data_IF_514683931502
#
_entry.id   IF_514683931502
#
_cell.length_a   1.000
_cell.length_b   1.000
_cell.length_c   1.000
_cell.angle_alpha   90.00
_cell.angle_beta   90.00
_cell.angle_gamma   90.00
#
_symmetry.space_group_name_H-M   'P 1'
#
loop_
_entity.id
_entity.type
_entity.pdbx_description
1 polymer ?
#
# COMPACT_ATOMS: atom_id res chain seq x y z
N UNK A 1 27.10 -7.33 13.89
CA UNK A 1 25.72 -7.37 13.92
C UNK A 1 25.20 -5.74 12.84
N UNK A 2 25.87 -4.66 12.84
CA UNK A 2 24.99 -3.51 12.13
C UNK A 2 24.55 -3.44 10.79
N UNK A 3 26.08 -4.03 10.30
CA UNK A 3 26.28 -4.62 8.94
C UNK A 3 25.08 -5.68 8.19
N UNK A 4 24.89 -7.02 8.87
CA UNK A 4 23.93 -7.39 8.40
C UNK A 4 22.38 -6.89 8.72
N UNK A 5 22.33 -6.01 9.80
CA UNK A 5 20.86 -5.79 9.48
C UNK A 5 20.69 -4.36 8.28
N UNK A 6 21.68 -4.08 7.99
CA UNK A 6 21.46 -3.14 6.00
C UNK A 6 21.29 -3.81 5.46
N UNK A 7 22.14 -4.84 5.65
CA UNK A 7 22.25 -6.13 4.00
C UNK A 7 20.69 -6.45 3.88
N UNK A 8 20.11 -6.93 5.28
CA UNK A 8 18.28 -7.70 5.31
C UNK A 8 17.55 -6.10 4.71
N UNK A 9 17.52 -5.23 5.09
CA UNK A 9 16.92 -3.91 4.82
C UNK A 9 16.98 -3.63 3.23
N UNK A 10 17.90 -3.75 2.89
CA UNK A 10 18.52 -3.59 1.41
C UNK A 10 17.66 -4.49 0.68
N UNK A 11 18.19 -6.05 1.06
CA UNK A 11 17.44 -7.28 0.42
C UNK A 11 15.60 -7.13 0.58
N UNK A 12 15.17 -6.48 1.55
CA UNK A 12 13.45 -6.30 1.93
C UNK A 12 13.28 -4.92 0.98
N UNK A 13 13.97 -4.05 0.50
CA UNK A 13 13.87 -3.15 -0.46
C UNK A 13 14.10 -3.75 -1.88
N UNK A 14 14.81 -4.45 -2.13
CA UNK A 14 15.19 -5.10 -3.43
C UNK A 14 13.90 -6.17 -3.68
N UNK A 15 13.46 -7.02 -2.61
CA UNK A 15 12.56 -7.97 -2.71
C UNK A 15 10.92 -7.22 -3.06
N UNK A 16 10.93 -5.57 -2.24
CA UNK A 16 9.57 -5.08 -2.63
C UNK A 16 9.52 -4.32 -3.84
N UNK A 17 10.75 -4.39 -4.69
CA UNK A 17 11.22 -3.86 -5.58
C UNK A 17 11.34 -5.16 -6.97
N UNK A 18 10.92 -6.22 -6.85
CA UNK A 18 11.18 -7.16 -7.42
C UNK A 18 9.39 -7.70 -7.50
N UNK A 19 8.76 -7.23 -6.40
CA UNK A 19 7.37 -7.60 -6.15
C UNK A 19 6.42 -6.46 -7.08
N UNK A 20 7.08 -5.63 -7.36
CA UNK A 20 6.83 -4.04 -8.32
C UNK A 20 7.27 -4.53 -9.56
N UNK A 21 7.43 -5.67 -9.75
CA UNK A 21 7.99 -6.13 -11.36
C UNK A 21 6.85 -6.44 -12.20
N UNK A 22 6.06 -7.44 -10.92
CA UNK A 22 4.72 -7.84 -11.47
C UNK A 22 3.97 -7.92 -10.18
N UNK A 23 3.35 -6.44 -10.44
CA UNK A 23 1.91 -6.05 -9.82
C UNK A 23 1.24 -6.30 -10.17
N UNK A 24 0.15 -7.36 -10.15
CA UNK A 24 -1.49 -8.06 -10.44
C UNK A 24 -2.07 -6.48 -9.75
N UNK A 25 -2.28 -5.76 -11.02
CA UNK A 25 -3.02 -4.54 -10.73
C UNK A 25 -4.57 -4.53 -10.22
N UNK A 26 -5.04 -5.61 -11.12
CA UNK A 26 -6.53 -5.92 -10.46
C UNK A 26 -6.93 -6.48 -9.04
N UNK A 27 -5.67 -7.40 -8.92
CA UNK A 27 -6.14 -8.65 -7.56
C UNK A 27 -6.01 -6.89 -6.42
N UNK A 28 -4.40 -6.24 -6.76
CA UNK A 28 -3.81 -5.29 -5.49
C UNK A 28 -5.43 -4.02 -5.23
N UNK A 29 -5.64 -3.60 -6.38
CA UNK A 29 -6.44 -2.72 -6.49
C UNK A 29 -8.07 -3.57 -5.55
N UNK A 30 -8.43 -4.63 -5.96
CA UNK A 30 -9.83 -4.91 -5.65
C UNK A 30 -9.76 -5.13 -3.96
N UNK A 31 -7.91 -5.39 -3.59
CA UNK A 31 -7.92 -5.80 -1.82
C UNK A 31 -7.72 -4.68 -1.35
N UNK A 32 -7.96 -3.30 -2.42
CA UNK A 32 -7.31 -2.40 -1.62
C UNK A 32 -8.80 -1.98 -1.86
N UNK A 33 -9.84 -1.80 -2.47
CA UNK A 33 -11.37 -1.54 -2.18
C UNK A 33 -11.82 -2.17 -1.24
N UNK A 34 -11.64 -3.34 -0.96
CA UNK A 34 -12.15 -4.34 0.48
C UNK A 34 -11.64 -3.84 1.39
N UNK A 35 -10.05 -3.16 1.47
CA UNK A 35 -9.67 -2.54 2.48
C UNK A 35 -10.52 -1.36 2.96
N UNK A 36 -10.68 -0.44 1.78
CA UNK A 36 -11.17 1.05 2.12
C UNK A 36 -12.46 0.53 2.41
N UNK A 37 -13.60 -0.40 2.34
CA UNK A 37 -14.92 -0.64 2.62
C UNK A 37 -14.69 -1.08 4.34
N UNK A 38 -13.58 -1.84 4.85
CA UNK A 38 -13.22 -2.35 6.04
C UNK A 38 -13.06 -0.84 7.10
N UNK A 39 -12.41 0.03 6.21
CA UNK A 39 -12.13 1.04 7.21
C UNK A 39 -12.67 2.52 6.84
N UNK A 40 -13.93 2.27 5.97
CA UNK A 40 -14.71 3.49 6.05
C UNK A 40 -15.55 3.73 7.13
N UNK A 41 -15.80 3.17 8.43
CA UNK A 41 -16.32 3.75 9.45
C UNK A 41 -15.08 4.32 9.97
N UNK A 42 -14.12 3.90 10.32
CA UNK A 42 -12.71 4.63 11.25
C UNK A 42 -12.75 6.01 10.28
N UNK A 43 -12.83 6.25 9.42
CA UNK A 43 -13.05 7.36 8.32
C UNK A 43 -14.13 8.12 8.86
N UNK A 44 -15.44 7.46 8.57
CA UNK A 44 -16.73 8.22 9.04
C UNK A 44 -16.50 8.83 10.24
N UNK A 45 -16.07 8.11 11.42
CA UNK A 45 -15.28 8.20 12.49
C UNK A 45 -14.49 9.52 12.75
N UNK A 46 -13.93 9.98 11.99
CA UNK A 46 -13.20 11.36 11.89
C UNK A 46 -11.80 10.71 12.50
N UNK A 47 -11.54 9.44 12.07
CA UNK A 47 -10.11 9.13 11.89
C UNK A 47 -9.50 9.61 10.46
N UNK A 48 -8.29 10.57 10.74
CA UNK A 48 -7.60 10.69 9.09
C UNK A 48 -6.95 9.79 8.45
N UNK A 49 -7.34 9.43 7.15
CA UNK A 49 -6.43 8.30 6.38
C UNK A 49 -4.56 8.23 6.88
N UNK A 50 -4.69 9.61 7.12
CA UNK A 50 -2.75 9.17 8.45
C UNK A 50 -2.84 8.94 9.08
N UNK A 51 -4.06 8.57 10.23
CA UNK A 51 -3.82 7.90 11.50
C UNK A 51 -4.08 6.45 11.62
N UNK A 52 -4.80 6.04 10.38
CA UNK A 52 -5.38 4.83 9.56
C UNK A 52 -3.98 4.24 9.23
N UNK A 53 -3.10 5.08 8.23
CA UNK A 53 -2.21 4.17 7.64
C UNK A 53 -1.10 4.22 8.54
N UNK A 54 -1.06 4.70 9.50
CA UNK A 54 0.14 4.85 10.84
C UNK A 54 -0.23 3.68 11.75
N UNK A 55 -1.36 3.13 11.65
CA UNK A 55 -1.68 2.33 12.81
C UNK A 55 -1.78 0.82 11.99
N UNK A 56 -1.93 0.97 10.91
CA UNK A 56 -2.17 -0.56 9.91
C UNK A 56 -1.13 -0.38 8.27
N UNK A 57 -0.48 -1.67 8.31
CA UNK A 57 0.45 -1.60 7.17
C UNK A 57 -0.20 -2.08 5.92
N UNK A 58 -1.37 -2.64 5.66
CA UNK A 58 -1.73 -2.69 4.74
C UNK A 58 -2.54 -1.48 4.22
N UNK A 59 -3.30 -0.12 5.02
CA UNK A 59 -3.99 0.28 4.14
C UNK A 59 -2.62 1.43 3.80
N UNK A 60 -1.20 1.21 4.62
CA UNK A 60 -0.11 2.37 3.91
C UNK A 60 0.06 1.90 2.61
N UNK A 61 -0.26 0.46 2.64
CA UNK A 61 0.57 -0.52 1.49
C UNK A 61 -0.75 -0.03 -0.06
N UNK A 62 -1.63 0.25 0.41
CA UNK A 62 -2.53 0.27 -0.07
C UNK A 62 -2.95 1.98 -0.58
N UNK A 63 -1.95 2.71 -0.02
CA UNK A 63 -2.11 4.00 -0.58
C UNK A 63 -0.76 4.50 -1.29
N UNK A 64 0.09 3.10 -1.16
CA UNK A 64 1.25 3.38 -2.11
C UNK A 64 0.54 2.90 -3.38
N UNK A 65 0.34 1.54 -3.83
CA UNK A 65 -0.57 0.72 -4.66
C UNK A 65 -1.42 1.78 -5.50
N UNK A 66 -2.34 2.69 -4.86
CA UNK A 66 -3.47 3.30 -5.52
C UNK A 66 -2.26 4.49 -6.33
N UNK A 67 -1.41 4.99 -5.17
CA UNK A 67 -0.88 6.28 -6.11
C UNK A 67 0.13 5.73 -7.36
N UNK A 68 0.73 4.71 -7.48
CA UNK A 68 1.26 4.54 -8.29
C UNK A 68 0.45 3.81 -9.35
N UNK A 69 -0.48 3.82 -8.98
CA UNK A 69 -1.58 2.89 -10.53
C UNK A 69 -2.20 4.47 -10.78
N UNK A 70 -2.40 5.28 -9.91
CA UNK A 70 -2.90 6.80 -10.65
C UNK A 70 -1.87 7.09 -11.76
N UNK A 71 -0.55 7.21 -11.01
CA UNK A 71 0.73 7.41 -12.19
C UNK A 71 1.22 6.50 -13.08
N UNK A 72 0.50 5.11 -12.99
CA UNK A 72 1.13 4.71 -14.38
C UNK A 72 -0.54 4.70 -15.46
N UNK A 73 -1.88 5.19 -14.95
CA UNK A 73 -3.00 5.29 -15.44
C UNK A 73 -4.03 3.85 -15.45
N UNK A 74 -3.58 3.31 -14.71
CA UNK A 74 -4.34 1.68 -14.48
C UNK A 74 -5.40 2.06 -14.20
N UNK A 75 -6.28 1.56 -14.91
CA UNK A 75 -7.91 1.50 -14.92
C UNK A 75 -8.33 1.11 -13.67
N UNK A 76 -9.83 1.36 -12.87
CA UNK A 76 -10.00 1.27 -11.71
C UNK A 76 -8.65 2.05 -10.08
N UNK A 77 -8.02 2.89 -10.84
CA UNK A 77 -7.29 3.55 -9.54
C UNK A 77 -8.16 4.32 -8.98
N UNK A 78 -7.95 4.70 -7.72
CA UNK A 78 -8.92 5.55 -6.67
C UNK A 78 -7.68 6.63 -5.96
N UNK A 79 -8.53 7.96 -6.10
CA UNK A 79 -7.73 9.12 -5.27
C UNK A 79 -8.28 8.61 -3.92
N UNK A 80 -7.04 8.63 -2.96
CA UNK A 80 -7.13 8.61 -1.22
C UNK A 80 -6.66 9.58 -0.79
#
# INVERSE_FOLDING_TARGET
>A
MRASCLAVMALLLIASRADAAIIDWQAELQRCRTLRENIAPLLQAGEGISSVGRSNRSVRRCIWIQRLAVRKKIPGAEVW
#
